data_IF_779720731998
#
_entry.id   IF_779720731998
#
_cell.length_a   1.000
_cell.length_b   1.000
_cell.length_c   1.000
_cell.angle_alpha   90.00
_cell.angle_beta   90.00
_cell.angle_gamma   90.00
#
_symmetry.space_group_name_H-M   'P 1'
#
loop_
_entity.id
_entity.type
_entity.pdbx_description
1 polymer ?
#
# COMPACT_ATOMS: atom_id res chain seq x y z
N UNK A 1 1.13 4.75 -4.99
CA UNK A 1 0.11 3.62 -4.48
C UNK A 1 1.01 2.54 -3.46
N UNK A 2 2.11 1.96 -4.04
CA UNK A 2 3.25 0.97 -3.68
C UNK A 2 3.74 1.43 -2.02
N UNK A 3 3.93 3.11 -2.18
CA UNK A 3 4.47 3.52 -0.66
C UNK A 3 3.57 3.82 0.31
N UNK A 4 2.38 3.72 -0.27
CA UNK A 4 1.35 4.02 0.62
C UNK A 4 1.17 2.31 1.78
N UNK A 5 1.34 1.49 0.48
CA UNK A 5 1.62 0.03 0.96
C UNK A 5 2.55 -0.33 1.76
N UNK A 6 3.51 0.29 1.42
CA UNK A 6 4.72 0.05 2.39
C UNK A 6 4.51 0.75 3.50
N UNK A 7 3.97 1.85 3.59
CA UNK A 7 3.38 2.57 5.14
C UNK A 7 2.74 2.18 5.77
N UNK A 8 2.13 0.91 5.41
CA UNK A 8 1.09 -0.11 5.92
C UNK A 8 -0.10 0.45 5.91
N UNK A 9 -0.74 1.14 5.16
CA UNK A 9 -2.20 1.66 5.17
C UNK A 9 -3.29 0.66 4.63
N UNK A 10 -4.00 0.27 5.10
CA UNK A 10 -5.27 -0.43 4.66
C UNK A 10 -5.60 0.05 3.50
N UNK A 11 -6.31 -0.70 2.52
CA UNK A 11 -6.97 -1.03 1.24
C UNK A 11 -8.28 0.58 1.04
N UNK A 12 -9.09 0.55 2.29
CA UNK A 12 -9.80 1.39 2.16
C UNK A 12 -9.35 3.09 2.54
N UNK A 13 -7.77 2.81 3.52
CA UNK A 13 -7.47 4.42 3.65
C UNK A 13 -6.72 5.00 2.42
N UNK A 14 -6.31 3.91 1.81
CA UNK A 14 -5.40 4.39 0.78
C UNK A 14 -6.61 4.31 -0.26
N UNK A 15 -7.65 4.13 -0.48
CA UNK A 15 -8.81 4.36 -1.25
C UNK A 15 -9.28 6.26 -0.89
N UNK A 16 -9.50 6.65 0.33
CA UNK A 16 -9.51 7.38 0.57
C UNK A 16 -8.41 8.52 0.45
N UNK A 17 -7.20 7.97 0.12
CA UNK A 17 -6.25 9.31 -0.03
C UNK A 17 -6.20 9.31 -1.40
N UNK A 18 -6.52 8.33 -2.06
CA UNK A 18 -6.31 8.54 -3.79
C UNK A 18 -7.77 9.12 -4.28
N UNK A 19 -8.80 9.22 -3.42
CA UNK A 19 -10.33 9.59 -4.32
C UNK A 19 -10.60 8.34 -4.78
N UNK A 20 -10.88 7.17 -4.45
CA UNK A 20 -10.84 6.21 -5.82
C UNK A 20 -11.89 4.90 -4.87
N UNK A 21 -12.64 4.17 -5.67
CA UNK A 21 -13.01 3.11 -4.81
C UNK A 21 -12.00 1.49 -3.97
N UNK A 22 -12.54 1.31 -2.85
CA UNK A 22 -11.32 0.37 -2.41
C UNK A 22 -11.20 -0.67 -3.54
N UNK A 23 -12.32 -1.09 -4.20
CA UNK A 23 -12.19 -2.11 -5.53
C UNK A 23 -11.21 -1.53 -6.56
N UNK A 24 -11.37 -0.63 -6.82
CA UNK A 24 -10.58 -0.35 -7.81
C UNK A 24 -8.71 -0.55 -7.28
N UNK A 25 -8.53 -0.07 -5.22
CA UNK A 25 -7.31 -0.04 -5.11
C UNK A 25 -6.82 -1.44 -4.79
N UNK A 26 -7.70 -2.36 -4.56
CA UNK A 26 -7.55 -4.39 -5.12
C UNK A 26 -6.81 -4.25 -6.09
N UNK A 27 -7.64 -3.71 -7.17
CA UNK A 27 -7.27 -4.36 -8.99
C UNK A 27 -6.04 -3.81 -9.17
N UNK A 28 -5.36 -2.35 -8.35
CA UNK A 28 -4.50 -1.88 -8.77
C UNK A 28 -3.15 -2.90 -7.70
N UNK A 29 -3.37 -2.92 -6.29
CA UNK A 29 -2.44 -3.86 -5.85
C UNK A 29 -2.05 -5.25 -6.59
N UNK A 30 -3.30 -6.01 -7.16
CA UNK A 30 -3.09 -7.11 -7.53
C UNK A 30 -2.26 -7.00 -9.21
N UNK A 31 -2.30 -5.87 -10.05
CA UNK A 31 -1.70 -5.42 -10.98
C UNK A 31 -0.13 -5.43 -10.81
N UNK A 32 0.02 -4.29 -9.05
CA UNK A 32 0.87 -4.59 -8.73
C UNK A 32 2.11 -5.67 -8.04
N UNK A 33 1.17 -6.49 -7.28
CA UNK A 33 1.80 -7.88 -7.08
C UNK A 33 2.15 -8.56 -8.54
N UNK A 34 1.55 -8.48 -9.80
CA UNK A 34 2.10 -9.18 -10.85
C UNK A 34 2.91 -8.09 -11.39
N UNK A 35 3.27 -7.19 -11.21
CA UNK A 35 4.43 -6.62 -11.38
C UNK A 35 5.79 -6.76 -10.91
N UNK A 36 6.04 -6.87 -10.10
CA UNK A 36 7.06 -6.99 -8.63
C UNK A 36 7.26 -8.22 -8.67
N UNK A 37 6.77 -9.12 -8.86
CA UNK A 37 6.53 -10.46 -8.86
C UNK A 37 6.49 -11.19 -7.28
N UNK A 38 5.60 -10.48 -6.57
CA UNK A 38 5.44 -10.74 -5.23
C UNK A 38 3.54 -11.56 -5.02
N UNK A 39 3.38 -12.00 -3.98
CA UNK A 39 2.08 -12.81 -3.80
C UNK A 39 1.73 -12.73 -2.84
N UNK A 40 2.00 -11.19 -1.88
CA UNK A 40 1.28 -11.09 -0.86
C UNK A 40 1.88 -9.95 -0.26
N UNK A 41 0.81 -8.68 0.60
CA UNK A 41 1.40 -7.57 0.56
C UNK A 41 2.01 -7.76 1.55
N UNK A 42 2.43 -8.84 2.50
CA UNK A 42 3.85 -8.68 3.56
C UNK A 42 5.12 -8.26 2.49
N UNK A 43 5.05 -9.25 1.67
CA UNK A 43 6.36 -9.48 0.48
C UNK A 43 6.23 -7.87 -0.08
N UNK A 44 5.05 -7.65 -0.87
CA UNK A 44 4.97 -6.34 -1.47
C UNK A 44 5.86 -5.11 -0.56
N UNK A 45 5.61 -5.22 1.05
CA UNK A 45 5.93 -3.82 1.26
C UNK A 45 7.81 -4.05 2.13
N UNK A 46 7.87 -5.72 1.83
CA UNK A 46 9.46 -5.89 2.26
C UNK A 46 9.91 -5.27 0.64
N UNK A 47 9.92 -5.79 -0.64
CA UNK A 47 10.01 -5.04 -1.31
C UNK A 47 10.73 -3.93 -2.02
N UNK A 48 8.91 -3.61 -1.72
CA UNK A 48 9.18 -1.84 -1.34
C UNK A 48 10.07 -0.75 -0.59
N UNK A 49 10.65 -1.73 0.76
CA UNK A 49 11.33 -1.22 1.81
C UNK A 49 12.85 -1.53 1.09
N UNK A 50 13.19 -2.17 0.47
CA UNK A 50 14.37 -2.94 0.18
C UNK A 50 14.50 -2.18 -1.20
N UNK A 51 13.78 -1.35 -1.43
CA UNK A 51 14.15 -0.47 -2.82
C UNK A 51 13.75 0.59 -2.25
N UNK A 52 13.43 1.24 -1.11
CA UNK A 52 13.89 2.33 -0.95
C UNK A 52 12.65 3.22 -1.27
N UNK A 53 11.20 2.67 -1.84
CA UNK A 53 9.58 2.85 -1.74
C UNK A 53 9.10 3.67 -0.64
N UNK A 54 9.40 3.20 0.65
CA UNK A 54 8.95 3.38 1.95
C UNK A 54 9.38 4.84 2.03
N UNK A 55 8.68 6.09 2.11
CA UNK A 55 8.50 7.27 2.12
C UNK A 55 8.36 6.97 3.65
N UNK A 56 9.76 8.03 4.66
CA UNK A 56 9.36 8.06 5.93
C UNK A 56 8.37 7.35 6.70
N UNK A 57 8.41 6.57 7.96
CA UNK A 57 7.62 5.40 8.39
C UNK A 57 6.38 6.66 8.62
N UNK A 58 5.36 6.47 7.89
CA UNK A 58 3.81 6.99 8.28
C UNK A 58 3.65 6.85 9.18
N UNK A 59 3.45 7.96 10.00
CA UNK A 59 2.91 8.66 11.59
C UNK A 59 1.07 8.10 10.97
N UNK A 60 1.02 6.75 12.10
CA UNK A 60 -0.43 6.09 12.17
C UNK A 60 -1.09 7.39 12.26
N UNK A 61 -2.45 7.15 11.63
CA UNK A 61 -3.39 7.90 11.79
C UNK A 61 -3.68 7.89 12.49
N UNK A 62 -4.03 8.48 14.08
CA UNK A 62 -4.31 8.21 15.66
C UNK A 62 -6.09 8.07 14.85
N UNK A 63 -6.28 6.60 15.38
CA UNK A 63 -7.88 6.00 15.43
C UNK A 63 -8.85 6.66 16.32
N UNK A 64 -8.79 7.34 15.32
CA UNK A 64 -10.64 8.63 16.20
C UNK A 64 -11.16 7.30 17.19
N UNK A 65 -11.40 7.54 18.21
CA UNK A 65 -12.82 7.28 19.32
C UNK A 65 -13.52 6.82 18.51
#
# INVERSE_FOLDING_TARGET
MLGLLAEGLADKEIAQQLGVSPNTVRNHVAALYSKIDVHSRGEAIVWARERGFAGRPAKKPARKP
#
